data_IF_650163112109
#
_entry.id   IF_650163112109
#
_cell.length_a   1.000
_cell.length_b   1.000
_cell.length_c   1.000
_cell.angle_alpha   90.00
_cell.angle_beta   90.00
_cell.angle_gamma   90.00
#
_symmetry.space_group_name_H-M   'P 1'
#
loop_
_entity.id
_entity.type
_entity.pdbx_description
1 polymer ?
#
# COMPACT_ATOMS: atom_id res chain seq x y z
N UNK A 1 25.37 2.49 -14.29
CA UNK A 1 24.47 2.38 -12.72
C UNK A 1 23.51 2.33 -12.52
N UNK A 2 23.14 1.42 -12.15
CA UNK A 2 21.58 0.63 -11.72
C UNK A 2 21.42 1.47 -10.11
N UNK A 3 20.54 2.84 -10.02
CA UNK A 3 20.42 3.38 -9.33
C UNK A 3 19.33 2.43 -7.92
N UNK A 4 20.69 2.16 -7.05
CA UNK A 4 20.05 0.96 -6.16
C UNK A 4 18.89 1.51 -5.31
N UNK A 5 17.45 1.10 -6.00
CA UNK A 5 16.38 1.32 -5.00
C UNK A 5 15.59 0.67 -4.19
N UNK A 6 16.92 -0.38 -3.61
CA UNK A 6 17.31 -1.21 -2.06
C UNK A 6 17.03 -0.75 -0.62
N UNK A 7 16.50 0.47 -0.64
CA UNK A 7 16.20 1.47 0.53
C UNK A 7 14.24 1.34 0.59
N UNK A 8 13.59 0.23 -0.06
CA UNK A 8 12.63 0.20 0.68
C UNK A 8 12.23 0.48 2.23
N UNK A 9 11.83 1.63 2.58
CA UNK A 9 11.56 1.98 4.08
C UNK A 9 10.77 0.99 4.49
N UNK A 10 11.30 0.49 5.95
CA UNK A 10 10.28 -0.15 6.35
C UNK A 10 8.94 0.05 6.51
N UNK A 11 8.28 0.02 5.32
CA UNK A 11 6.70 0.27 5.21
C UNK A 11 6.18 -1.05 5.63
N UNK A 12 4.98 -0.43 6.54
CA UNK A 12 4.45 -1.75 7.06
C UNK A 12 3.00 -2.26 6.18
N UNK A 13 3.32 -2.27 4.88
CA UNK A 13 2.97 -2.93 3.86
C UNK A 13 2.13 -4.16 3.95
N UNK A 14 2.01 -4.80 4.65
CA UNK A 14 1.63 -6.18 5.26
C UNK A 14 0.21 -5.84 6.10
N UNK A 15 -0.33 -5.02 7.16
CA UNK A 15 -0.69 -3.85 7.97
C UNK A 15 -1.34 -2.91 7.39
N UNK A 16 -1.35 -2.19 6.07
CA UNK A 16 -1.92 -1.79 5.18
C UNK A 16 -2.89 -2.70 4.36
N UNK A 17 -2.11 -4.18 3.76
CA UNK A 17 -2.92 -4.88 2.59
C UNK A 17 -4.31 -5.31 3.85
N UNK A 18 -4.08 -6.09 5.59
CA UNK A 18 -4.61 -6.46 5.94
C UNK A 18 -5.84 -5.57 6.40
N UNK A 19 -5.81 -4.42 6.79
CA UNK A 19 -6.61 -3.26 6.90
C UNK A 19 -7.55 -2.72 5.68
N UNK A 20 -7.06 -2.62 4.27
CA UNK A 20 -7.72 -2.49 3.08
C UNK A 20 -8.50 -4.22 3.11
N UNK A 21 -8.36 -5.29 3.26
CA UNK A 21 -8.79 -6.89 3.60
C UNK A 21 -9.83 -6.54 3.99
N UNK A 22 -10.02 -6.13 5.16
CA UNK A 22 -10.62 -6.24 6.16
C UNK A 22 -12.23 -5.27 6.49
N UNK A 23 -11.35 -3.79 6.25
CA UNK A 23 -11.86 -2.32 6.65
C UNK A 23 -12.42 -1.76 5.65
N UNK A 24 -12.01 -2.09 4.00
CA UNK A 24 -12.29 -1.24 2.97
C UNK A 24 -13.31 -1.90 1.87
N UNK A 25 -14.50 -1.32 1.79
CA UNK A 25 -15.29 -1.26 0.49
C UNK A 25 -14.66 -1.27 -0.42
N UNK A 26 -15.01 -2.48 -1.55
CA UNK A 26 -14.89 -2.08 -3.09
C UNK A 26 -15.92 -2.51 -3.77
N UNK A 27 -15.90 -1.90 -5.00
CA UNK A 27 -15.00 -1.22 -5.63
C UNK A 27 -14.63 0.42 -5.17
N UNK A 28 -13.26 0.57 -4.78
CA UNK A 28 -12.72 1.89 -4.68
C UNK A 28 -12.07 2.62 -5.34
N UNK A 29 -11.74 4.07 -5.04
CA UNK A 29 -10.73 4.40 -6.20
C UNK A 29 -9.49 5.32 -5.30
N UNK A 30 -8.83 5.68 -6.15
CA UNK A 30 -7.35 6.17 -5.21
C UNK A 30 -7.41 7.28 -4.54
N UNK A 31 -8.13 7.77 -4.99
CA UNK A 31 -9.06 9.35 -3.55
C UNK A 31 -9.80 8.44 -2.76
N UNK A 32 -10.99 8.00 -2.38
CA UNK A 32 -10.70 6.79 -1.72
C UNK A 32 -9.84 6.28 -0.43
N UNK A 33 -9.05 5.44 -1.46
CA UNK A 33 -8.13 4.40 -0.46
C UNK A 33 -7.15 5.33 0.25
N UNK A 34 -6.88 6.81 -0.52
CA UNK A 34 -5.91 7.41 0.08
C UNK A 34 -6.70 8.26 1.48
N UNK A 35 -7.88 8.96 1.09
CA UNK A 35 -8.93 9.29 2.47
C UNK A 35 -8.56 8.26 3.52
N UNK A 36 -9.50 6.91 3.61
CA UNK A 36 -9.49 6.54 4.54
C UNK A 36 -8.03 5.91 5.02
N UNK A 37 -6.95 5.75 3.79
CA UNK A 37 -5.12 5.82 4.82
C UNK A 37 -4.99 6.54 5.16
N UNK A 38 -5.44 7.95 5.12
CA UNK A 38 -4.81 9.51 5.84
C UNK A 38 -5.99 8.92 7.33
N UNK A 39 -6.57 8.28 7.32
CA UNK A 39 -7.98 8.59 8.56
C UNK A 39 -6.96 7.50 9.59
N UNK A 40 -6.20 6.74 9.21
CA UNK A 40 -5.56 5.28 10.11
C UNK A 40 -4.33 5.94 10.89
N UNK A 41 -4.47 5.83 12.09
CA UNK A 41 -3.30 6.76 12.83
C UNK A 41 -1.95 5.79 13.47
N UNK A 42 -2.45 4.38 12.81
CA UNK A 42 -2.11 3.19 13.21
C UNK A 42 -0.38 3.05 11.90
N UNK A 43 -0.93 4.02 11.21
CA UNK A 43 0.74 4.26 10.01
C UNK A 43 1.17 5.02 10.22
N UNK A 44 2.40 5.16 9.39
CA UNK A 44 3.34 7.07 9.82
C UNK A 44 3.15 7.84 8.67
N UNK A 45 3.17 8.87 8.66
CA UNK A 45 3.02 9.43 7.45
C UNK A 45 4.17 9.27 6.20
N UNK A 46 5.52 8.37 6.72
CA UNK A 46 6.08 7.83 5.30
C UNK A 46 5.26 6.70 4.68
N UNK A 47 4.24 5.66 5.18
CA UNK A 47 3.89 4.78 4.55
C UNK A 47 2.22 5.10 4.06
N UNK A 48 2.06 6.24 4.32
CA UNK A 48 0.64 6.83 3.68
C UNK A 48 1.58 7.36 3.04
N UNK A 49 2.01 8.27 2.56
CA UNK A 49 3.13 9.00 1.47
C UNK A 49 3.43 8.30 0.50
N UNK A 50 4.45 6.90 0.70
CA UNK A 50 4.38 5.95 -0.09
C UNK A 50 2.89 5.85 -0.99
N UNK A 51 2.27 5.17 -0.06
CA UNK A 51 1.04 4.79 -0.37
C UNK A 51 0.44 5.84 -1.49
N UNK A 52 0.41 7.05 -1.32
CA UNK A 52 -0.24 8.12 -2.34
C UNK A 52 0.49 7.91 -3.42
N UNK A 53 1.61 8.01 -3.37
CA UNK A 53 2.85 8.33 -4.59
C UNK A 53 2.78 7.02 -5.62
N UNK A 54 2.98 5.93 -4.92
CA UNK A 54 3.11 4.58 -5.25
C UNK A 54 1.58 3.75 -6.43
N UNK A 55 0.39 4.55 -5.50
CA UNK A 55 -0.53 4.07 -5.82
C UNK A 55 -1.20 4.52 -7.15
N UNK A 56 -1.30 4.15 -8.57
CA UNK A 56 -1.84 4.44 -9.63
C UNK A 56 -3.07 5.15 -9.42
N UNK A 57 -3.28 6.11 -10.37
CA UNK A 57 -4.74 6.75 -9.89
C UNK A 57 -5.43 5.83 -11.07
N UNK A 58 -6.95 5.20 -10.45
CA UNK A 58 -7.95 4.18 -10.73
C UNK A 58 -8.51 4.17 -10.03
N UNK A 59 -9.83 2.72 -10.52
CA UNK A 59 -10.64 2.28 -9.13
C UNK A 59 -10.06 0.83 -9.82
N UNK A 60 -10.46 0.49 -8.02
CA UNK A 60 -9.63 -0.65 -7.46
C UNK A 60 -11.00 -1.73 -7.57
N UNK A 61 -11.33 -2.44 -7.59
CA UNK A 61 -12.42 -4.31 -7.61
C UNK A 61 -11.90 -4.94 -6.22
N UNK A 62 -11.07 -4.33 -5.65
CA UNK A 62 -10.38 -5.52 -4.89
C UNK A 62 -9.37 -5.50 -4.37
N UNK A 63 -8.62 -5.84 -3.04
CA UNK A 63 -7.86 -5.16 -2.27
C UNK A 63 -6.26 -5.90 -2.94
N UNK A 64 -6.51 -7.40 -3.79
CA UNK A 64 -5.55 -7.79 -4.29
C UNK A 64 -5.39 -7.14 -5.65
N UNK A 65 -6.17 -6.11 -6.20
CA UNK A 65 -5.66 -5.42 -7.10
C UNK A 65 -5.00 -3.70 -6.85
N UNK A 66 -5.35 -3.31 -5.95
CA UNK A 66 -4.29 -2.46 -4.96
C UNK A 66 -2.86 -3.33 -4.87
N UNK A 67 -3.09 -4.20 -4.46
CA UNK A 67 -1.51 -4.84 -3.97
C UNK A 67 -0.72 -5.36 -5.41
N UNK A 68 -1.52 -5.66 -6.43
CA UNK A 68 -0.80 -5.31 -7.74
C UNK A 68 -0.45 -4.65 -8.23
N UNK A 69 -1.14 -3.18 -7.73
CA UNK A 69 -0.56 -1.74 -8.80
C UNK A 69 0.25 -1.31 -7.84
N UNK A 70 0.45 -0.88 -6.35
CA UNK A 70 1.77 -1.27 -5.74
C UNK A 70 2.72 -2.16 -6.16
N UNK A 71 2.79 -3.19 -6.83
CA UNK A 71 3.98 -3.64 -7.28
C UNK A 71 4.55 -4.88 -5.98
N UNK A 72 4.00 -4.79 -5.05
CA UNK A 72 4.17 -5.35 -3.86
C UNK A 72 4.14 -7.11 -3.99
N UNK A 73 3.69 -7.82 -5.03
CA UNK A 73 2.73 -9.20 -5.16
C UNK A 73 4.73 -10.14 -5.04
N UNK A 74 5.77 -9.20 -5.42
CA UNK A 74 7.41 -10.02 -5.76
C UNK A 74 8.11 -9.97 -4.36
N UNK A 75 7.83 -8.66 -3.65
CA UNK A 75 8.37 -8.37 -2.59
C UNK A 75 8.15 -9.52 -1.32
N UNK A 76 9.21 -10.43 -1.88
CA UNK A 76 9.01 -11.65 -0.72
C UNK A 76 9.30 -11.45 0.61
N UNK A 77 7.93 -11.65 1.21
CA UNK A 77 7.87 -10.93 2.71
C UNK A 77 9.22 -11.33 3.78
N UNK A 78 9.91 -10.33 3.87
CA UNK A 78 10.94 -10.49 4.25
C UNK A 78 10.88 -11.12 5.74
N UNK A 79 10.83 -12.00 6.15
CA UNK A 79 10.92 -12.96 6.94
C UNK A 79 11.63 -12.34 8.16
N UNK A 80 11.49 -11.92 9.13
CA UNK A 80 12.44 -11.44 10.36
C UNK A 80 11.35 -12.45 11.35
N UNK A 81 11.98 -13.36 11.35
CA UNK A 81 11.99 -14.26 12.84
C UNK A 81 12.42 -13.62 13.72
#
# INVERSE_FOLDING_TARGET
MFKSKKEVMRVDIKNMIDHLKSHQSYPATKDELVEECNELSDFSEADKKWFKETLPEGKYDSPDKVVEALGVSDIKMGAMA
#
